data_IF_924611005124
#
_entry.id   IF_924611005124
#
_cell.length_a   1.000
_cell.length_b   1.000
_cell.length_c   1.000
_cell.angle_alpha   90.00
_cell.angle_beta   90.00
_cell.angle_gamma   90.00
#
_symmetry.space_group_name_H-M   'P 1'
#
loop_
_entity.id
_entity.type
_entity.pdbx_description
1 polymer ?
#
# COMPACT_ATOMS: atom_id res chain seq x y z
N UNK A 1 7.90 -27.26 6.31
CA UNK A 1 8.14 -26.32 4.61
C UNK A 1 7.30 -27.47 3.78
N UNK A 2 7.87 -29.18 3.55
CA UNK A 2 6.81 -29.77 2.85
C UNK A 2 5.36 -29.91 2.97
N UNK A 3 4.53 -29.57 3.82
CA UNK A 3 3.08 -30.05 4.12
C UNK A 3 2.66 -28.24 3.57
N UNK A 4 3.29 -27.36 3.30
CA UNK A 4 2.82 -26.06 2.74
C UNK A 4 2.71 -26.40 1.37
N UNK A 5 3.45 -27.14 0.79
CA UNK A 5 3.65 -27.47 -0.89
C UNK A 5 2.39 -28.55 -0.74
N UNK A 6 2.45 -29.44 -0.55
CA UNK A 6 1.62 -30.71 -0.63
C UNK A 6 -0.34 -29.68 -0.58
N UNK A 7 -0.02 -28.58 0.37
CA UNK A 7 -1.73 -28.31 1.14
C UNK A 7 -1.79 -27.27 -0.22
N UNK A 8 -0.57 -26.69 -0.40
CA UNK A 8 -0.67 -25.62 -1.83
C UNK A 8 -1.27 -26.30 -3.08
N UNK A 9 -0.63 -27.26 -3.50
CA UNK A 9 -0.76 -28.35 -4.31
C UNK A 9 -2.41 -28.80 -4.36
N UNK A 10 -2.91 -29.28 -3.15
CA UNK A 10 -4.83 -29.55 -3.05
C UNK A 10 -5.30 -28.28 -3.11
N UNK A 11 -4.95 -27.42 -2.67
CA UNK A 11 -5.61 -25.95 -3.03
C UNK A 11 -5.56 -25.76 -4.94
N UNK A 12 -4.73 -25.72 -5.24
CA UNK A 12 -3.73 -25.65 -6.88
C UNK A 12 -4.99 -26.36 -7.61
N UNK A 13 -5.11 -27.60 -7.47
CA UNK A 13 -5.82 -28.58 -8.34
C UNK A 13 -7.48 -28.16 -7.60
N UNK A 14 -7.80 -27.62 -6.41
CA UNK A 14 -9.54 -27.62 -6.79
C UNK A 14 -9.43 -26.58 -7.10
N UNK A 15 -8.99 -24.70 -7.23
CA UNK A 15 -9.19 -23.80 -8.23
C UNK A 15 -8.85 -24.35 -9.46
N UNK A 16 -8.07 -25.83 -10.18
CA UNK A 16 -8.06 -25.73 -11.28
C UNK A 16 -9.75 -26.93 -11.58
N UNK A 17 -9.88 -27.17 -10.85
CA UNK A 17 -11.49 -28.67 -11.19
C UNK A 17 -12.53 -26.85 -11.16
N UNK A 18 -12.55 -26.47 -9.89
CA UNK A 18 -13.42 -24.66 -10.10
C UNK A 18 -13.42 -24.08 -11.45
N UNK A 19 -12.41 -24.16 -12.15
CA UNK A 19 -11.99 -23.15 -13.31
C UNK A 19 -12.37 -23.87 -14.20
N UNK A 20 -12.46 -25.58 -14.23
CA UNK A 20 -12.63 -26.51 -15.31
C UNK A 20 -14.61 -26.36 -14.99
N UNK A 21 -14.92 -26.49 -14.01
CA UNK A 21 -16.44 -26.44 -14.07
C UNK A 21 -17.08 -25.15 -14.21
N UNK A 22 -16.56 -23.78 -13.94
CA UNK A 22 -17.16 -22.29 -14.16
C UNK A 22 -16.20 -22.21 -15.32
N UNK A 23 -16.51 -23.40 -16.58
CA UNK A 23 -15.74 -22.70 -18.07
C UNK A 23 -16.94 -22.67 -18.54
N UNK A 24 -17.82 -22.37 -18.31
CA UNK A 24 -18.94 -21.88 -18.85
C UNK A 24 -19.03 -20.85 -19.73
N UNK A 25 -19.48 -20.48 -21.08
CA UNK A 25 -19.38 -19.39 -21.57
C UNK A 25 -20.25 -18.34 -20.94
N UNK A 26 -20.20 -17.47 -20.72
CA UNK A 26 -20.94 -16.16 -19.90
C UNK A 26 -20.41 -14.84 -21.21
N UNK A 27 -21.46 -14.38 -22.10
CA UNK A 27 -21.20 -13.57 -22.78
C UNK A 27 -21.20 -11.84 -21.99
N UNK A 28 -20.27 -11.27 -22.05
CA UNK A 28 -20.25 -10.18 -21.50
C UNK A 28 -20.54 -8.45 -22.39
N UNK A 29 -21.60 -8.31 -22.33
CA UNK A 29 -21.84 -7.11 -23.41
C UNK A 29 -21.67 -5.58 -22.43
N UNK A 30 -20.47 -4.82 -22.85
CA UNK A 30 -19.99 -3.59 -22.63
C UNK A 30 -20.31 -2.66 -23.66
N UNK A 31 -21.49 -1.79 -23.52
CA UNK A 31 -21.52 -0.59 -24.45
C UNK A 31 -21.47 -1.22 -25.70
N UNK A 32 -20.66 -1.15 -26.80
CA UNK A 32 -20.86 -1.98 -27.90
C UNK A 32 -19.67 -3.03 -28.49
N UNK A 33 -19.30 -3.31 -26.81
CA UNK A 33 -18.27 -4.33 -26.94
C UNK A 33 -19.00 -5.76 -26.91
N UNK A 34 -18.55 -7.33 -27.21
CA UNK A 34 -19.19 -8.08 -26.82
C UNK A 34 -17.73 -8.92 -26.61
N UNK A 35 -17.69 -9.56 -25.20
CA UNK A 35 -16.66 -10.50 -24.88
C UNK A 35 -17.46 -11.91 -24.49
N UNK A 36 -16.62 -13.11 -25.22
CA UNK A 36 -17.43 -14.51 -24.79
C UNK A 36 -16.17 -14.65 -23.81
N UNK A 37 -16.14 -15.20 -22.25
CA UNK A 37 -15.56 -15.48 -21.72
C UNK A 37 -16.05 -16.81 -20.53
N UNK A 38 -15.56 -17.26 -19.62
CA UNK A 38 -15.53 -17.45 -18.50
C UNK A 38 -15.95 -16.96 -17.34
N UNK A 39 -17.03 -17.76 -16.55
CA UNK A 39 -17.63 -16.84 -15.25
C UNK A 39 -16.30 -16.48 -14.41
N UNK A 40 -15.26 -17.23 -14.16
CA UNK A 40 -13.93 -17.44 -13.60
C UNK A 40 -13.17 -16.49 -14.30
N UNK A 41 -12.61 -16.29 -15.05
CA UNK A 41 -11.89 -15.43 -15.76
C UNK A 41 -12.66 -13.89 -15.64
N UNK A 42 -13.81 -13.67 -15.62
CA UNK A 42 -14.94 -12.42 -15.18
C UNK A 42 -14.27 -11.93 -13.87
N UNK A 43 -14.83 -13.35 -13.06
CA UNK A 43 -14.68 -12.36 -11.95
C UNK A 43 -12.68 -11.83 -11.37
N UNK A 44 -12.27 -13.13 -11.71
CA UNK A 44 -10.83 -12.37 -11.21
C UNK A 44 -10.28 -10.96 -12.15
N UNK A 45 -10.15 -11.36 -13.34
CA UNK A 45 -10.46 -10.46 -13.92
C UNK A 45 -10.50 -9.17 -13.46
N UNK A 46 -11.86 -8.69 -13.38
CA UNK A 46 -12.54 -7.57 -13.13
C UNK A 46 -11.98 -7.15 -11.26
N UNK A 47 -11.38 -8.45 -10.79
CA UNK A 47 -11.39 -8.13 -9.29
C UNK A 47 -9.56 -7.64 -9.41
N UNK A 48 -9.08 -8.14 -10.39
CA UNK A 48 -7.45 -7.77 -10.35
C UNK A 48 -7.61 -6.42 -11.06
N UNK A 49 -8.24 -5.49 -12.15
CA UNK A 49 -8.45 -4.98 -12.74
C UNK A 49 -9.16 -3.38 -11.28
N UNK A 50 -9.97 -3.90 -10.41
CA UNK A 50 -10.29 -3.73 -9.39
C UNK A 50 -8.97 -2.97 -8.23
N UNK A 51 -8.30 -3.87 -8.20
CA UNK A 51 -6.96 -4.04 -7.07
C UNK A 51 -5.50 -2.89 -7.51
N UNK A 52 -5.99 -2.78 -9.17
CA UNK A 52 -4.54 -2.37 -10.08
C UNK A 52 -5.44 -0.41 -9.69
N UNK A 53 -6.95 -0.33 -9.94
CA UNK A 53 -7.44 0.68 -9.69
C UNK A 53 -6.67 1.25 -8.54
N UNK A 54 -7.16 0.37 -7.86
CA UNK A 54 -7.09 0.91 -6.03
C UNK A 54 -5.78 1.31 -5.59
N UNK A 55 -4.44 0.29 -6.46
CA UNK A 55 -3.15 0.53 -6.27
C UNK A 55 -2.78 2.02 -6.66
N UNK A 56 -3.22 2.36 -8.08
CA UNK A 56 -3.28 3.97 -8.69
C UNK A 56 -3.16 4.69 -7.40
N UNK A 57 -4.32 4.65 -7.10
CA UNK A 57 -5.27 5.78 -6.70
C UNK A 57 -4.25 6.04 -4.95
N UNK A 58 -3.74 4.93 -3.95
CA UNK A 58 -3.16 4.83 -2.81
C UNK A 58 -1.78 5.51 -3.66
N UNK A 59 -0.92 5.23 -4.54
CA UNK A 59 0.27 5.39 -4.90
C UNK A 59 0.52 6.70 -4.97
N UNK A 60 -0.59 7.69 -5.65
CA UNK A 60 -0.66 9.07 -5.67
C UNK A 60 -0.63 9.50 -4.41
N UNK A 61 -1.82 9.31 -3.69
CA UNK A 61 -1.45 9.25 -2.26
C UNK A 61 -0.60 8.97 -1.91
N UNK A 62 0.49 8.13 -1.94
CA UNK A 62 1.52 8.12 -0.90
C UNK A 62 2.88 9.14 -1.05
N UNK A 63 2.60 9.57 -2.50
CA UNK A 63 3.41 10.47 -2.91
C UNK A 63 3.48 11.64 -2.23
N UNK A 64 2.35 12.35 -2.50
CA UNK A 64 1.66 13.55 -1.49
C UNK A 64 2.03 13.40 -0.27
N UNK A 65 1.66 12.28 0.35
CA UNK A 65 2.55 12.24 1.83
C UNK A 65 3.85 12.46 2.32
N UNK A 66 4.51 11.69 1.25
CA UNK A 66 6.13 11.58 1.27
C UNK A 66 6.81 13.18 0.80
N UNK A 67 5.93 13.83 0.18
CA UNK A 67 6.21 15.19 0.12
C UNK A 67 5.99 16.29 1.22
N UNK A 68 5.16 15.79 1.51
CA UNK A 68 4.53 16.58 3.18
C UNK A 68 5.67 16.49 4.59
N UNK A 69 5.85 14.95 4.30
CA UNK A 69 6.53 14.77 5.43
C UNK A 69 7.58 14.80 5.39
N UNK A 70 8.60 14.91 4.01
CA UNK A 70 10.27 15.69 4.11
C UNK A 70 10.05 17.23 3.74
N UNK A 71 8.69 18.15 3.39
CA UNK A 71 8.48 19.65 3.90
C UNK A 71 8.67 19.78 5.43
N UNK A 72 7.23 19.21 6.00
CA UNK A 72 7.40 18.96 7.45
C UNK A 72 9.01 18.74 8.22
N UNK A 73 9.62 17.70 8.05
CA UNK A 73 11.03 17.59 8.24
C UNK A 73 11.84 18.11 7.82
N UNK A 74 12.16 19.11 6.71
CA UNK A 74 12.86 20.02 6.35
C UNK A 74 12.33 21.52 7.02
N UNK A 75 11.30 21.64 7.70
CA UNK A 75 10.71 23.19 8.90
C UNK A 75 11.61 22.55 10.42
N UNK A 76 11.48 21.01 10.33
CA UNK A 76 11.90 21.07 12.20
C UNK A 76 13.11 20.88 12.13
N UNK A 77 13.68 20.69 10.61
CA UNK A 77 15.44 21.13 10.97
C UNK A 77 16.12 22.51 10.77
N UNK A 78 15.02 23.39 10.65
CA UNK A 78 15.33 24.79 9.92
C UNK A 78 14.92 25.46 11.46
N UNK A 79 14.02 25.00 12.01
CA UNK A 79 13.75 25.41 13.32
C UNK A 79 14.68 24.80 14.53
N UNK A 80 14.91 23.61 14.55
CA UNK A 80 16.35 23.23 15.49
C UNK A 80 17.45 23.79 15.01
N UNK A 81 17.98 23.95 13.84
CA UNK A 81 19.29 25.19 13.50
C UNK A 81 19.11 26.96 13.93
N UNK A 82 18.13 27.05 14.30
CA UNK A 82 17.68 28.25 14.46
C UNK A 82 17.55 28.62 15.67
N UNK A 83 17.67 27.50 16.13
CA UNK A 83 17.98 27.36 18.13
C UNK A 83 19.33 27.02 18.39
N UNK A 84 20.37 28.42 18.05
CA UNK A 84 21.71 28.34 18.42
C UNK A 84 22.08 27.80 19.56
N UNK A 85 22.62 27.22 20.65
CA UNK A 85 23.01 27.19 21.61
C UNK A 85 22.84 28.29 22.53
N UNK A 86 22.12 28.15 23.46
CA UNK A 86 21.31 29.27 24.39
C UNK A 86 21.97 27.96 25.61
N UNK A 87 22.89 27.95 25.90
CA UNK A 87 23.39 27.47 27.18
C UNK A 87 22.52 27.10 28.28
N UNK A 88 21.88 26.04 28.56
CA UNK A 88 20.99 26.90 30.20
C UNK A 88 21.84 27.70 30.94
N UNK A 89 20.45 28.92 31.21
CA UNK A 89 21.20 29.55 32.03
C UNK A 89 21.42 29.24 33.30
N UNK A 90 23.28 29.57 33.09
CA UNK A 90 23.77 29.02 34.45
C UNK A 90 23.52 28.72 35.67
N UNK A 91 23.08 28.09 36.90
CA UNK A 91 22.59 28.26 37.77
C UNK A 91 23.10 29.49 38.21
N UNK A 92 22.69 30.56 39.00
CA UNK A 92 23.04 31.78 40.15
C UNK A 92 24.15 31.29 40.73
N UNK A 93 25.21 32.12 40.62
CA UNK A 93 26.25 31.91 41.04
C UNK A 93 25.98 32.43 42.52
N UNK A 94 25.25 31.59 43.49
CA UNK A 94 25.53 31.97 45.15
C UNK A 94 26.06 32.78 45.56
N UNK A 95 26.06 33.83 46.49
CA UNK A 95 26.50 34.82 47.21
C UNK A 95 28.25 34.48 47.25
N UNK A 96 29.50 34.37 46.77
CA UNK A 96 30.42 34.56 47.73
C UNK A 96 30.23 34.77 48.89
N UNK A 97 30.81 34.14 49.78
CA UNK A 97 30.91 34.28 51.55
C UNK A 97 32.32 34.23 51.29
N UNK A 98 32.62 35.46 52.46
CA UNK A 98 34.13 35.49 52.60
C UNK A 98 34.24 34.67 53.84
#
# INVERSE_FOLDING_TARGET
MQIVLIVALIISIAVAVFAIQNSVPVVVSFLAWEARTSLVILILGSALAGAVVSALLASVRWVRLSKELRASRRRIREMEAQTPNEPLPSPPSGPGHP
#
